data_IF_760226661603
#
_entry.id   IF_760226661603
#
_cell.length_a   1.000
_cell.length_b   1.000
_cell.length_c   1.000
_cell.angle_alpha   90.00
_cell.angle_beta   90.00
_cell.angle_gamma   90.00
#
_symmetry.space_group_name_H-M   'P 1'
#
loop_
_entity.id
_entity.type
_entity.pdbx_description
1 polymer ?
#
# COMPACT_ATOMS: atom_id res chain seq x y z
N UNK A 1 9.75 12.48 -7.75
CA UNK A 1 9.81 13.52 -7.09
C UNK A 1 8.10 14.15 -7.51
N UNK A 2 7.17 13.28 -8.39
CA UNK A 2 6.34 13.25 -9.13
C UNK A 2 4.91 13.05 -8.19
N UNK A 3 4.68 12.26 -7.10
CA UNK A 3 3.85 11.77 -6.10
C UNK A 3 3.63 13.29 -6.02
N UNK A 4 4.65 13.94 -5.49
CA UNK A 4 4.07 15.20 -4.47
C UNK A 4 3.01 15.95 -5.50
N UNK A 5 3.29 16.17 -6.49
CA UNK A 5 2.80 17.03 -7.69
C UNK A 5 1.57 16.62 -8.07
N UNK A 6 1.25 14.92 -7.95
CA UNK A 6 -0.11 14.25 -8.21
C UNK A 6 -0.69 14.39 -7.08
N UNK A 7 -0.31 14.45 -5.61
CA UNK A 7 -1.17 14.78 -4.77
C UNK A 7 -1.18 16.36 -3.93
N UNK A 8 -0.99 17.00 -4.92
CA UNK A 8 -1.19 18.42 -4.82
C UNK A 8 -2.34 19.22 -6.07
N UNK A 9 -2.32 17.64 -6.76
CA UNK A 9 -3.29 18.08 -7.54
C UNK A 9 -4.89 18.18 -7.52
N UNK A 10 -5.42 18.01 -6.52
CA UNK A 10 -6.40 18.12 -5.68
C UNK A 10 -7.52 17.43 -6.17
N UNK A 11 -6.66 16.28 -6.93
CA UNK A 11 -7.50 14.83 -7.99
C UNK A 11 -8.16 14.26 -6.84
N UNK A 12 -9.08 13.43 -6.61
CA UNK A 12 -9.63 12.66 -5.63
C UNK A 12 -9.35 11.57 -6.28
N UNK A 13 -8.25 11.01 -5.47
CA UNK A 13 -7.13 9.34 -5.88
C UNK A 13 -8.03 8.55 -5.20
N UNK A 14 -8.93 8.60 -4.68
CA UNK A 14 -9.91 7.77 -3.94
C UNK A 14 -11.40 7.09 -4.88
N UNK A 15 -11.43 8.27 -5.73
CA UNK A 15 -12.80 8.30 -6.04
C UNK A 15 -14.01 8.41 -5.16
N UNK A 16 -13.53 8.63 -3.43
CA UNK A 16 -14.70 8.48 -2.56
C UNK A 16 -15.76 9.88 -2.38
N UNK A 17 -14.74 11.24 -3.14
CA UNK A 17 -15.21 12.32 -2.27
C UNK A 17 -15.00 12.69 -1.01
N UNK A 18 -14.19 12.37 -0.70
CA UNK A 18 -13.70 11.98 0.94
C UNK A 18 -14.67 11.51 1.74
N UNK A 19 -15.21 10.45 1.66
CA UNK A 19 -16.04 9.27 2.35
C UNK A 19 -15.22 8.60 2.64
N UNK A 20 -15.07 8.02 4.21
CA UNK A 20 -14.68 6.90 4.38
C UNK A 20 -16.16 5.50 4.25
N UNK A 21 -15.77 4.72 3.73
CA UNK A 21 -16.61 3.12 3.39
C UNK A 21 -15.90 2.41 4.15
N UNK A 22 -16.88 1.64 4.63
CA UNK A 22 -16.94 0.31 5.29
C UNK A 22 -16.30 -0.76 4.25
N UNK A 23 -15.45 -1.43 4.33
CA UNK A 23 -14.47 -2.08 3.31
C UNK A 23 -14.49 -3.66 3.75
N UNK A 24 -15.09 -4.47 3.58
CA UNK A 24 -15.32 -6.07 4.16
C UNK A 24 -14.05 -6.45 3.73
N UNK A 25 -12.97 -7.79 4.14
CA UNK A 25 -12.24 -8.95 3.63
C UNK A 25 -12.71 -9.49 2.07
N UNK A 26 -14.02 -9.57 1.60
CA UNK A 26 -13.85 -9.55 0.54
C UNK A 26 -13.85 -8.82 -0.42
N UNK A 27 -15.21 -7.86 0.03
CA UNK A 27 -14.09 -6.68 -1.09
C UNK A 27 -13.03 -6.38 -1.30
N UNK A 28 -12.21 -6.24 -0.39
CA UNK A 28 -10.96 -6.35 -0.07
C UNK A 28 -10.19 -7.08 -1.25
N UNK A 29 -10.25 -7.69 -1.56
CA UNK A 29 -10.21 -9.23 -2.30
C UNK A 29 -10.16 -9.25 -3.85
N UNK A 30 -11.21 -8.43 -3.79
CA UNK A 30 -11.50 -8.12 -5.35
C UNK A 30 -10.95 -7.07 -5.92
N UNK A 31 -10.37 -5.79 -5.40
CA UNK A 31 -9.01 -5.37 -5.62
C UNK A 31 -7.30 -5.20 -5.41
N UNK A 32 -7.56 -6.46 -6.11
CA UNK A 32 -5.69 -7.17 -6.62
C UNK A 32 -5.22 -6.71 -7.82
N UNK A 33 -5.62 -5.99 -8.48
CA UNK A 33 -4.74 -5.42 -9.86
C UNK A 33 -4.01 -4.17 -9.81
N UNK A 34 -3.04 -4.51 -10.63
CA UNK A 34 -2.45 -3.45 -10.58
C UNK A 34 -2.71 -1.69 -10.66
N UNK A 35 -4.47 -1.46 -11.45
CA UNK A 35 -4.70 -0.54 -11.78
C UNK A 35 -6.04 -0.40 -11.00
N UNK A 36 -5.88 -1.37 -10.01
CA UNK A 36 -7.19 -1.23 -8.54
C UNK A 36 -6.71 -1.93 -7.91
N UNK A 37 -6.02 -1.94 -7.13
CA UNK A 37 -5.06 -1.91 -5.93
C UNK A 37 -5.47 -1.40 -4.43
N UNK A 38 -5.94 -2.25 -3.43
CA UNK A 38 -6.37 -2.16 -2.32
C UNK A 38 -5.83 -2.87 -1.25
N UNK A 39 -4.92 -2.09 -0.66
CA UNK A 39 -4.36 -2.90 1.05
C UNK A 39 -4.93 -2.15 2.35
N UNK A 40 -5.35 -3.10 3.07
CA UNK A 40 -5.17 -3.33 4.37
C UNK A 40 -3.92 -3.09 5.43
N UNK A 41 -4.01 -1.73 6.14
CA UNK A 41 -2.85 -1.47 7.21
C UNK A 41 -3.25 -0.83 8.21
N UNK A 42 -3.04 -1.58 9.26
CA UNK A 42 -3.30 -1.36 10.45
C UNK A 42 -5.05 -0.83 10.73
N UNK A 43 -5.70 -1.66 10.17
CA UNK A 43 -7.31 -2.14 10.31
C UNK A 43 -7.66 -0.78 9.14
N UNK A 44 -7.07 -0.10 8.24
CA UNK A 44 -7.72 1.07 7.38
C UNK A 44 -6.97 0.85 5.78
N UNK A 45 -7.88 0.61 5.06
CA UNK A 45 -8.12 -0.05 3.88
C UNK A 45 -7.47 1.28 3.14
N UNK A 46 -6.52 0.87 2.30
CA UNK A 46 -6.09 2.43 1.28
C UNK A 46 -5.60 1.74 0.22
N UNK A 47 -6.51 2.49 -0.93
CA UNK A 47 -6.17 2.42 -2.25
C UNK A 47 -4.49 2.82 -2.64
N UNK A 48 -3.46 1.98 -3.07
CA UNK A 48 -2.97 2.49 -3.75
C UNK A 48 -2.33 2.50 -5.26
N UNK A 49 -3.08 2.43 -5.91
CA UNK A 49 -3.55 2.51 -7.59
C UNK A 49 -2.47 3.10 -7.94
N UNK A 50 -2.83 4.73 -7.81
CA UNK A 50 -1.76 5.53 -8.18
C UNK A 50 -0.37 5.64 -7.78
N UNK A 51 -0.32 4.64 -6.29
CA UNK A 51 1.26 4.92 -6.11
C UNK A 51 2.11 3.93 -6.74
N UNK A 52 1.34 3.06 -7.07
CA UNK A 52 2.39 1.71 -7.87
C UNK A 52 3.46 1.98 -8.54
N UNK A 53 3.73 2.92 -9.63
CA UNK A 53 4.77 3.73 -10.07
C UNK A 53 5.68 4.17 -9.35
N UNK A 54 5.00 4.98 -8.03
CA UNK A 54 6.09 5.79 -7.46
C UNK A 54 6.29 4.96 -5.99
N UNK A 55 6.16 3.38 -5.94
CA UNK A 55 6.71 2.91 -4.97
C UNK A 55 8.05 2.98 -4.73
N UNK A 56 9.28 3.41 -4.17
CA UNK A 56 10.31 3.26 -4.04
C UNK A 56 11.00 1.86 -3.80
N UNK A 57 10.00 0.45 -3.42
CA UNK A 57 10.31 -0.78 -3.36
C UNK A 57 9.72 -1.54 -4.46
N UNK A 58 9.06 -1.05 -5.66
CA UNK A 58 8.47 -1.13 -6.64
C UNK A 58 7.82 -1.79 -6.43
N UNK A 59 6.55 -2.40 -7.74
CA UNK A 59 5.21 -2.64 -7.69
C UNK A 59 4.87 -3.95 -7.23
N UNK A 60 5.72 -5.01 -7.58
CA UNK A 60 6.11 -6.93 -6.79
C UNK A 60 6.04 -6.74 -5.32
N UNK A 61 6.30 -5.59 -4.53
CA UNK A 61 6.38 -5.52 -3.48
C UNK A 61 4.48 -5.03 -2.75
N UNK A 62 4.16 -4.22 -3.76
CA UNK A 62 3.18 -3.58 -3.17
C UNK A 62 2.14 -4.88 -3.54
N UNK A 63 2.17 -5.75 -4.71
CA UNK A 63 1.58 -6.85 -5.47
C UNK A 63 1.23 -7.75 -4.34
N UNK A 64 2.78 -8.59 -4.10
CA UNK A 64 2.07 -9.36 -2.97
C UNK A 64 1.48 -9.07 -1.56
N UNK A 65 0.73 -7.36 -1.14
CA UNK A 65 -0.36 -7.12 -0.35
C UNK A 65 -1.45 -6.90 -0.77
N UNK A 66 -1.30 -6.78 -2.29
CA UNK A 66 -2.82 -6.15 -2.82
C UNK A 66 -3.99 -7.46 -2.55
N UNK A 67 -5.20 -6.19 -2.38
CA UNK A 67 -6.29 -7.13 -1.95
C UNK A 67 -5.89 -8.05 -0.30
N UNK A 68 -5.37 -7.82 0.12
CA UNK A 68 -5.32 -8.08 1.53
C UNK A 68 -4.61 -7.16 2.64
N UNK A 69 -3.92 -8.04 3.87
CA UNK A 69 -3.80 -7.12 4.91
C UNK A 69 -2.37 -7.27 4.61
N UNK A 70 -1.56 -6.03 4.56
CA UNK A 70 0.05 -5.93 3.96
C UNK A 70 0.28 -5.39 5.57
N UNK A 71 -0.50 -5.81 6.83
CA UNK A 71 0.46 -4.82 7.86
C UNK A 71 1.96 -5.40 8.37
N UNK A 72 1.88 -6.60 8.57
CA UNK A 72 2.87 -7.81 8.69
C UNK A 72 3.93 -7.20 7.48
N UNK A 73 3.76 -7.34 6.37
CA UNK A 73 4.54 -6.95 4.89
C UNK A 73 5.33 -6.07 5.15
N UNK A 74 4.87 -4.43 5.68
CA UNK A 74 4.45 -2.81 5.65
C UNK A 74 5.87 -3.36 7.03
N UNK A 75 5.59 -3.89 8.27
CA UNK A 75 6.53 -3.46 9.43
C UNK A 75 7.68 -4.31 8.80
N UNK A 76 7.32 -5.63 8.61
CA UNK A 76 9.05 -6.20 7.75
C UNK A 76 9.76 -5.54 7.09
N UNK A 77 9.15 -4.70 5.88
CA UNK A 77 10.16 -4.21 5.76
C UNK A 77 10.51 -2.89 6.07
N UNK A 78 9.80 -2.36 7.13
CA UNK A 78 10.44 -1.14 8.01
C UNK A 78 11.62 -1.63 8.87
N UNK A 79 11.47 -3.04 9.39
CA UNK A 79 12.46 -3.18 10.19
C UNK A 79 13.96 -4.15 9.67
N UNK A 80 13.58 -4.24 8.04
CA UNK A 80 14.66 -4.93 7.74
C UNK A 80 15.45 -3.63 7.06
N UNK A 81 15.28 -2.53 7.39
CA UNK A 81 15.79 -1.26 6.68
C UNK A 81 16.52 -0.60 7.69
N UNK A 82 16.25 -1.25 8.46
CA UNK A 82 17.53 -0.98 9.92
C UNK A 82 17.95 -2.30 10.17
N UNK A 83 18.43 -3.38 9.03
CA UNK A 83 19.26 -4.34 9.36
C UNK A 83 20.39 -4.19 8.27
N UNK A 84 21.35 -3.05 8.24
CA UNK A 84 22.86 -3.61 7.91
C UNK A 84 23.51 -3.77 9.32
N UNK A 85 22.88 -3.91 10.49
CA UNK A 85 23.58 -4.70 11.54
C UNK A 85 22.30 -5.64 12.64
N UNK A 86 22.11 -6.70 11.69
CA UNK A 86 21.45 -7.71 12.68
C UNK A 86 22.44 -8.85 12.61
N UNK A 87 23.91 -9.26 12.67
CA UNK A 87 24.77 -10.18 12.56
C UNK A 87 24.08 -11.60 13.02
N UNK A 88 24.03 -12.25 12.40
CA UNK A 88 22.90 -14.08 13.00
C UNK A 88 23.97 -14.06 14.14
N UNK A 89 22.81 -14.33 15.14
CA UNK A 89 23.77 -15.01 16.22
C UNK A 89 23.79 -16.64 15.95
N UNK A 90 24.81 -17.01 15.88
CA UNK A 90 25.74 -18.15 16.08
C UNK A 90 26.22 -17.49 17.33
#
# INVERSE_FOLDING_TARGET
MDWIRLTKSGKDLTGLKGRLIEVTEEELKTHNTKDDCWICIRGFVYNVSPYMEYHPGGEDELMRAAGSDGTDLFDQVRCDRKSKYCSGAE
#
